data_IF_088017784971
#
_entry.id   IF_088017784971
#
_cell.length_a   1.000
_cell.length_b   1.000
_cell.length_c   1.000
_cell.angle_alpha   90.00
_cell.angle_beta   90.00
_cell.angle_gamma   90.00
#
_symmetry.space_group_name_H-M   'P 1'
#
loop_
_entity.id
_entity.type
_entity.pdbx_description
1 polymer ?
#
# COMPACT_ATOMS: atom_id res chain seq x y z
N UNK A 1 -6.95 12.31 -15.10
CA UNK A 1 -5.76 13.41 -14.68
C UNK A 1 -6.22 14.19 -12.89
N UNK A 2 -5.59 13.78 -12.52
CA UNK A 2 -5.54 14.14 -10.74
C UNK A 2 -4.99 15.81 -10.74
N UNK A 3 -5.66 16.12 -10.40
CA UNK A 3 -5.91 17.61 -10.53
C UNK A 3 -4.48 18.58 -9.99
N UNK A 4 -4.20 17.51 -8.79
CA UNK A 4 -2.83 17.71 -8.19
C UNK A 4 -1.81 17.36 -9.22
N UNK A 5 -1.67 16.32 -9.85
CA UNK A 5 -0.41 16.37 -10.80
C UNK A 5 -0.27 17.24 -12.29
N UNK A 6 -1.68 17.88 -12.68
CA UNK A 6 -1.25 18.86 -13.23
C UNK A 6 -0.84 20.44 -13.31
N UNK A 7 -1.24 20.57 -11.58
CA UNK A 7 -0.81 21.76 -11.01
C UNK A 7 0.54 21.65 -10.87
N UNK A 8 1.28 20.24 -10.24
CA UNK A 8 2.51 20.54 -10.19
C UNK A 8 3.29 20.44 -11.64
N UNK A 9 2.88 19.66 -12.45
CA UNK A 9 3.60 19.51 -13.96
C UNK A 9 3.85 21.08 -14.34
N UNK A 10 2.86 21.87 -14.40
CA UNK A 10 2.76 23.20 -14.94
C UNK A 10 3.50 24.17 -13.82
N UNK A 11 3.85 23.75 -12.41
CA UNK A 11 4.57 24.83 -11.62
C UNK A 11 6.48 24.31 -11.85
N UNK A 12 6.42 23.01 -12.68
CA UNK A 12 7.49 22.40 -12.33
C UNK A 12 8.90 22.99 -12.58
N UNK A 13 9.07 24.01 -13.68
CA UNK A 13 9.88 24.84 -14.32
C UNK A 13 9.51 26.15 -14.74
N UNK A 14 10.83 26.99 -14.52
CA UNK A 14 10.64 28.45 -14.89
C UNK A 14 10.34 28.82 -16.18
N UNK A 15 10.44 28.09 -16.92
CA UNK A 15 9.63 28.49 -18.53
C UNK A 15 8.41 28.20 -18.51
N UNK A 16 8.06 27.21 -17.57
CA UNK A 16 6.22 27.09 -17.43
C UNK A 16 5.63 27.87 -16.78
N UNK A 17 6.14 28.39 -15.64
CA UNK A 17 5.56 29.13 -14.86
C UNK A 17 5.74 30.73 -15.82
N UNK A 18 6.93 31.22 -16.64
CA UNK A 18 7.03 32.41 -17.00
C UNK A 18 5.31 32.26 -18.53
N UNK A 19 5.39 31.11 -19.21
CA UNK A 19 4.25 31.12 -19.88
C UNK A 19 2.91 31.03 -19.08
N UNK A 20 2.78 30.54 -17.59
CA UNK A 20 1.40 30.14 -17.47
C UNK A 20 0.92 31.83 -16.87
N UNK A 21 1.75 32.87 -16.21
CA UNK A 21 1.47 33.81 -15.72
C UNK A 21 1.83 35.30 -16.59
N UNK A 22 2.33 34.91 -17.62
CA UNK A 22 2.56 35.85 -18.94
C UNK A 22 1.74 37.47 -18.85
N UNK A 23 0.20 36.68 -18.69
CA UNK A 23 -0.31 37.97 -18.90
C UNK A 23 -0.82 38.24 -17.49
N UNK A 24 -0.01 37.85 -16.78
CA UNK A 24 -0.81 38.83 -15.14
C UNK A 24 0.21 39.66 -14.30
N UNK A 25 -0.62 40.39 -13.68
CA UNK A 25 0.24 41.66 -13.12
C UNK A 25 0.98 41.24 -12.37
N UNK A 26 1.88 41.72 -11.76
CA UNK A 26 2.98 41.86 -10.83
C UNK A 26 2.43 41.64 -9.44
N UNK A 27 1.34 42.43 -9.24
CA UNK A 27 0.60 42.56 -7.90
C UNK A 27 -0.35 41.70 -7.41
N UNK A 28 -1.00 40.86 -8.47
CA UNK A 28 -1.64 39.32 -8.63
C UNK A 28 -0.80 38.35 -7.96
N UNK A 29 0.60 37.83 -8.84
CA UNK A 29 1.51 37.37 -8.92
C UNK A 29 1.79 37.18 -6.96
N UNK A 30 2.05 38.20 -6.34
CA UNK A 30 2.51 38.45 -5.22
C UNK A 30 1.39 38.46 -4.36
N UNK A 31 0.00 38.57 -4.75
CA UNK A 31 -1.24 37.61 -3.63
C UNK A 31 -1.25 36.67 -3.73
N UNK A 32 -1.45 35.86 -5.14
CA UNK A 32 -0.68 34.51 -4.87
C UNK A 32 0.32 33.71 -4.41
N UNK A 33 1.50 34.37 -4.84
CA UNK A 33 2.59 34.26 -3.27
C UNK A 33 2.08 34.01 -1.98
N UNK A 34 1.83 35.11 -1.37
CA UNK A 34 1.40 35.39 -0.08
C UNK A 34 0.31 34.38 -0.08
N UNK A 35 -0.89 34.24 -0.48
CA UNK A 35 -1.85 32.37 0.01
C UNK A 35 -0.76 31.75 -0.30
N UNK A 36 0.03 31.33 -0.90
CA UNK A 36 0.87 30.00 -1.18
C UNK A 36 1.76 29.41 -0.04
N UNK A 37 2.29 30.84 0.50
CA UNK A 37 3.26 31.24 1.57
C UNK A 37 2.34 30.88 3.38
N UNK A 38 0.74 31.34 3.26
CA UNK A 38 0.33 31.10 4.11
C UNK A 38 0.08 29.34 4.08
N UNK A 39 -0.56 28.72 3.23
CA UNK A 39 -0.90 27.05 3.11
C UNK A 39 0.43 26.35 3.45
N UNK A 40 1.71 27.00 2.97
CA UNK A 40 2.77 26.20 3.57
C UNK A 40 3.28 26.40 4.58
N UNK A 41 2.90 27.59 5.84
CA UNK A 41 3.45 27.76 6.77
C UNK A 41 2.21 26.54 7.66
N UNK A 42 1.53 26.52 7.00
CA UNK A 42 -0.04 26.09 7.90
C UNK A 42 0.78 24.12 7.72
N UNK A 43 1.16 23.82 6.35
CA UNK A 43 1.84 22.64 6.44
C UNK A 43 2.87 22.26 7.45
N UNK A 44 3.88 23.25 7.26
CA UNK A 44 4.93 23.30 8.23
C UNK A 44 4.66 23.06 9.84
N UNK A 45 4.12 24.14 10.00
CA UNK A 45 3.34 23.57 11.67
C UNK A 45 2.73 22.78 11.73
N UNK A 46 2.15 22.01 10.76
CA UNK A 46 1.72 20.54 11.18
C UNK A 46 2.38 19.84 11.27
N UNK A 47 3.39 19.88 10.10
CA UNK A 47 4.60 18.42 10.18
C UNK A 47 5.88 19.08 11.55
N UNK A 48 6.00 19.69 12.01
CA UNK A 48 6.21 20.33 13.32
C UNK A 48 5.66 19.97 14.58
N UNK A 49 4.31 20.20 14.31
CA UNK A 49 3.64 19.65 15.88
C UNK A 49 3.38 17.85 15.53
N UNK A 50 3.81 17.08 14.75
CA UNK A 50 3.54 15.73 14.46
C UNK A 50 5.11 15.08 14.78
N UNK A 51 6.20 15.95 14.44
CA UNK A 51 7.44 15.73 15.08
C UNK A 51 7.61 16.09 16.58
N UNK A 52 7.06 17.08 16.94
CA UNK A 52 7.17 17.43 18.56
C UNK A 52 6.49 16.16 19.17
N UNK A 53 5.33 15.87 18.39
CA UNK A 53 4.31 14.64 19.54
C UNK A 53 5.50 13.81 19.50
N UNK A 54 6.20 13.09 18.19
CA UNK A 54 6.91 11.93 18.59
C UNK A 54 7.85 12.08 18.92
N UNK A 55 8.97 13.07 19.23
CA UNK A 55 10.09 13.90 20.37
C UNK A 55 9.35 13.75 21.57
N UNK A 56 8.57 14.26 21.90
CA UNK A 56 7.79 13.84 23.31
C UNK A 56 7.47 12.39 23.55
N UNK A 57 6.79 11.35 22.57
CA UNK A 57 6.59 10.21 22.73
C UNK A 57 8.19 9.33 23.12
N UNK A 58 8.76 9.76 22.27
CA UNK A 58 9.96 8.83 22.24
C UNK A 58 10.91 9.34 23.45
N UNK A 59 10.91 10.63 24.32
CA UNK A 59 11.64 11.22 24.90
C UNK A 59 10.86 10.86 26.64
N UNK A 60 9.15 10.26 26.17
CA UNK A 60 8.35 9.20 27.36
C UNK A 60 8.75 8.15 27.50
N UNK A 61 9.06 7.79 26.31
CA UNK A 61 9.35 6.22 26.34
C UNK A 61 10.63 5.97 26.69
N UNK A 62 12.10 6.91 26.76
CA UNK A 62 13.58 6.69 27.49
C UNK A 62 13.26 7.27 29.11
N UNK A 63 12.43 7.96 29.41
CA UNK A 63 11.92 8.17 30.75
C UNK A 63 11.88 7.18 31.46
N UNK A 64 10.52 6.37 30.76
CA UNK A 64 9.66 5.02 31.38
C UNK A 64 10.82 3.93 31.53
N UNK A 65 11.92 3.85 30.30
CA UNK A 65 12.78 3.05 30.26
C UNK A 65 13.82 3.23 31.40
N UNK A 66 14.27 4.25 31.52
CA UNK A 66 15.19 4.70 32.42
C UNK A 66 14.50 4.19 34.23
N UNK A 67 13.27 4.56 34.57
CA UNK A 67 12.68 3.82 35.58
C UNK A 67 12.43 2.46 35.49
N UNK A 68 12.17 1.91 34.75
CA UNK A 68 12.18 0.85 34.58
C UNK A 68 13.34 -0.19 34.69
N UNK A 69 14.55 0.50 34.25
CA UNK A 69 15.36 -0.46 34.66
C UNK A 69 16.23 0.17 36.24
N UNK A 70 15.90 0.87 36.54
CA UNK A 70 16.18 1.58 38.38
C UNK A 70 15.23 0.81 39.02
N UNK A 71 14.21 0.64 38.78
CA UNK A 71 13.20 -0.56 39.79
C UNK A 71 13.68 -2.00 39.58
N UNK A 72 14.48 -2.71 38.54
CA UNK A 72 15.24 -3.92 37.94
C UNK A 72 13.95 -4.42 37.26
N UNK A 73 12.46 -3.91 36.97
CA UNK A 73 11.35 -4.29 36.02
C UNK A 73 11.81 -4.39 34.18
N UNK A 74 11.31 -5.56 34.01
CA UNK A 74 11.73 -6.26 32.53
C UNK A 74 10.47 -6.13 31.76
N UNK A 75 10.13 -5.57 30.56
CA UNK A 75 9.35 -5.50 29.73
C UNK A 75 8.42 -6.89 29.66
N UNK A 76 9.16 -7.90 30.25
CA UNK A 76 8.44 -9.07 30.36
C UNK A 76 7.63 -9.44 31.67
N UNK A 77 7.99 -9.06 32.59
CA UNK A 77 7.40 -8.88 34.36
C UNK A 77 6.29 -7.94 34.00
N UNK A 78 6.19 -6.73 33.17
CA UNK A 78 5.14 -6.22 33.03
C UNK A 78 3.66 -6.68 32.31
N UNK A 79 4.21 -7.92 31.51
CA UNK A 79 2.59 -8.65 31.42
C UNK A 79 2.89 -8.28 29.40
N UNK A 80 3.87 -7.50 29.71
CA UNK A 80 3.56 -6.70 28.29
C UNK A 80 4.69 -7.55 27.33
N UNK A 81 5.12 -8.54 27.54
CA UNK A 81 5.65 -9.43 26.43
C UNK A 81 5.16 -9.76 25.17
N UNK A 82 5.18 -9.78 24.21
CA UNK A 82 5.26 -9.66 22.60
C UNK A 82 3.84 -10.49 22.53
N UNK A 83 2.06 -9.84 22.92
CA UNK A 83 1.34 -10.97 21.83
C UNK A 83 1.38 -11.18 20.73
N UNK A 84 2.45 -12.72 20.58
CA UNK A 84 3.06 -13.25 19.72
C UNK A 84 1.78 -12.65 18.00
N UNK A 85 2.24 -11.90 17.45
CA UNK A 85 1.53 -11.45 16.10
C UNK A 85 1.26 -13.09 15.34
N UNK A 86 0.28 -13.57 15.52
CA UNK A 86 0.25 -14.59 14.72
C UNK A 86 0.19 -14.45 12.91
N UNK A 87 1.52 -14.42 12.78
CA UNK A 87 1.54 -13.99 11.63
C UNK A 87 0.79 -15.57 10.84
N UNK A 88 -0.22 -14.96 10.30
CA UNK A 88 -0.98 -15.80 9.71
C UNK A 88 -0.34 -16.38 8.31
N UNK A 89 0.09 -18.26 8.73
CA UNK A 89 0.83 -18.46 7.45
C UNK A 89 0.16 -18.40 6.24
N UNK A 90 0.78 -17.56 5.70
CA UNK A 90 0.55 -17.23 4.24
C UNK A 90 0.67 -18.64 3.71
N UNK A 91 -0.32 -19.49 3.67
CA UNK A 91 -0.74 -20.86 2.47
C UNK A 91 0.22 -20.67 1.03
N UNK A 92 1.22 -21.33 1.14
CA UNK A 92 1.83 -21.35 -0.38
C UNK A 92 1.30 -21.67 -0.61
N UNK A 93 1.25 -20.81 -2.67
CA UNK A 93 0.20 -20.92 -3.42
C UNK A 93 1.03 -22.09 -3.97
N UNK A 94 0.51 -23.56 -4.02
CA UNK A 94 0.86 -24.29 -4.60
C UNK A 94 0.25 -24.67 -6.02
N UNK A 95 1.45 -24.55 -7.01
CA UNK A 95 1.16 -24.26 -8.30
C UNK A 95 0.72 -25.70 -8.74
N UNK A 96 -0.11 -25.81 -9.97
CA UNK A 96 -0.89 -26.58 -10.79
C UNK A 96 -0.96 -26.98 -12.28
N UNK A 97 -0.71 -27.90 -13.30
CA UNK A 97 -1.04 -28.19 -14.30
C UNK A 97 -2.38 -28.96 -14.63
N UNK A 98 -3.39 -27.75 -14.84
CA UNK A 98 -4.66 -28.63 -15.19
C UNK A 98 -4.78 -28.77 -16.41
N UNK A 99 -5.85 -29.61 -16.93
CA UNK A 99 -6.54 -30.33 -17.89
C UNK A 99 -7.88 -30.08 -17.83
N UNK A 100 -8.52 -29.64 -18.94
CA UNK A 100 -9.93 -29.82 -19.35
C UNK A 100 -10.40 -29.11 -20.81
N UNK A 101 -11.74 -29.57 -20.90
CA UNK A 101 -12.06 -29.75 -22.27
C UNK A 101 -13.15 -28.26 -22.42
N UNK A 102 -11.89 -27.85 -23.27
CA UNK A 102 -13.10 -26.84 -23.60
C UNK A 102 -14.51 -26.38 -24.45
N UNK A 103 -15.99 -25.68 -25.12
CA UNK A 103 -16.79 -25.91 -25.45
C UNK A 103 -16.75 -26.55 -26.83
N UNK A 104 -15.45 -26.05 -27.79
CA UNK A 104 -15.23 -26.77 -28.90
C UNK A 104 -14.39 -27.92 -28.59
N UNK A 105 -14.93 -28.66 -27.63
CA UNK A 105 -14.21 -30.37 -27.37
C UNK A 105 -12.41 -30.07 -27.68
N UNK A 106 -11.62 -29.15 -27.58
CA UNK A 106 -10.34 -29.19 -27.59
C UNK A 106 -9.64 -29.40 -26.38
N UNK A 107 -8.96 -30.02 -25.85
CA UNK A 107 -8.30 -30.56 -24.71
C UNK A 107 -7.15 -29.35 -24.34
N UNK A 108 -7.18 -28.51 -23.22
CA UNK A 108 -6.71 -26.93 -23.32
C UNK A 108 -5.97 -27.74 -21.39
N UNK A 109 -4.41 -27.16 -21.54
CA UNK A 109 -3.77 -27.35 -20.13
C UNK A 109 -3.63 -25.76 -19.62
N UNK A 110 -3.64 -25.44 -18.47
CA UNK A 110 -3.67 -24.50 -17.64
C UNK A 110 -2.70 -24.46 -16.45
N UNK A 111 -1.77 -23.71 -16.67
CA UNK A 111 -0.67 -23.95 -15.62
C UNK A 111 -1.36 -22.53 -14.27
N UNK A 112 -2.29 -23.35 -12.83
CA UNK A 112 -2.45 -22.06 -12.03
C UNK A 112 -2.33 -22.50 -10.76
N UNK A 113 -2.84 -21.76 -9.76
CA UNK A 113 -2.81 -21.79 -8.57
C UNK A 113 -3.95 -22.11 -8.38
N UNK A 114 -4.04 -22.69 -7.11
CA UNK A 114 -5.57 -23.28 -6.25
C UNK A 114 -6.49 -22.27 -5.65
N UNK A 115 -5.39 -21.17 -5.47
CA UNK A 115 -5.85 -20.31 -4.74
C UNK A 115 -6.01 -18.57 -5.67
N UNK A 116 -6.78 -18.47 -6.89
CA UNK A 116 -6.94 -17.36 -7.36
C UNK A 116 -8.15 -16.87 -8.32
N UNK A 117 -8.13 -16.08 -9.23
CA UNK A 117 -8.87 -15.64 -10.51
C UNK A 117 -8.50 -17.51 -11.62
N UNK A 118 -10.07 -17.88 -11.91
CA UNK A 118 -9.73 -18.83 -12.83
C UNK A 118 -9.58 -18.63 -14.71
N UNK A 119 -9.11 -18.96 -14.93
CA UNK A 119 -9.69 -18.70 -16.83
C UNK A 119 -11.27 -19.15 -17.03
N UNK A 120 -11.75 -18.15 -18.07
CA UNK A 120 -13.43 -18.12 -17.73
C UNK A 120 -13.88 -19.78 -18.60
N UNK A 121 -13.06 -20.23 -19.75
CA UNK A 121 -13.20 -21.50 -19.91
C UNK A 121 -13.00 -22.61 -19.04
N UNK A 122 -11.85 -22.56 -18.27
CA UNK A 122 -11.97 -23.30 -16.75
C UNK A 122 -13.29 -23.38 -16.29
N UNK A 123 -13.59 -21.92 -15.77
CA UNK A 123 -14.91 -22.11 -14.74
C UNK A 123 -16.12 -22.89 -15.78
N UNK A 124 -16.40 -22.23 -17.19
CA UNK A 124 -17.37 -22.90 -17.60
C UNK A 124 -17.33 -24.06 -17.67
N UNK A 125 -16.10 -25.02 -17.92
CA UNK A 125 -15.76 -26.53 -18.03
C UNK A 125 -16.04 -27.23 -16.34
N UNK A 126 -15.94 -26.30 -15.57
CA UNK A 126 -16.08 -26.83 -14.30
C UNK A 126 -17.64 -26.96 -13.75
N UNK A 127 -18.84 -25.72 -14.27
CA UNK A 127 -19.90 -25.55 -13.90
C UNK A 127 -20.50 -26.48 -15.23
N UNK A 128 -20.35 -27.00 -15.82
CA UNK A 128 -20.73 -28.17 -16.65
C UNK A 128 -20.84 -29.56 -16.22
N UNK A 129 -19.43 -29.56 -15.82
CA UNK A 129 -19.44 -30.97 -15.37
C UNK A 129 -19.28 -31.25 -14.05
N UNK A 130 -19.65 -30.19 -13.04
CA UNK A 130 -19.42 -30.12 -11.07
C UNK A 130 -18.43 -30.82 -10.98
N UNK A 131 -16.98 -30.93 -12.01
CA UNK A 131 -16.02 -31.36 -11.32
C UNK A 131 -15.53 -30.12 -10.01
N UNK A 132 -14.60 -31.04 -9.02
CA UNK A 132 -13.26 -29.87 -8.06
C UNK A 132 -12.27 -29.41 -8.94
N UNK A 133 -12.01 -27.85 -8.62
CA UNK A 133 -10.52 -27.95 -9.02
C UNK A 133 -9.40 -28.57 -9.64
N UNK A 134 -9.33 -29.57 -7.76
CA UNK A 134 -8.13 -30.63 -7.84
C UNK A 134 -8.24 -31.63 -8.56
N UNK A 135 -9.92 -31.83 -9.09
CA UNK A 135 -10.18 -33.07 -10.11
C UNK A 135 -9.47 -33.21 -11.29
N UNK A 136 -9.39 -31.77 -11.91
CA UNK A 136 -8.31 -31.72 -13.09
C UNK A 136 -7.16 -31.40 -12.93
N UNK A 137 -6.76 -31.63 -12.06
CA UNK A 137 -4.73 -31.48 -11.91
C UNK A 137 -4.42 -32.55 -12.80
N UNK A 138 -3.40 -32.94 -13.10
CA UNK A 138 -2.71 -33.24 -13.77
C UNK A 138 -1.39 -33.64 -13.56
N UNK A 139 -0.94 -32.72 -12.71
CA UNK A 139 0.88 -32.69 -12.49
C UNK A 139 0.94 -31.31 -11.06
N UNK A 140 1.28 -31.52 -10.10
CA UNK A 140 1.90 -30.26 -9.20
C UNK A 140 3.05 -29.98 -9.16
N UNK A 141 2.84 -28.90 -9.55
CA UNK A 141 4.09 -28.09 -9.95
C UNK A 141 4.78 -27.38 -7.99
N UNK A 142 5.65 -28.26 -8.14
CA UNK A 142 6.13 -27.72 -6.65
C UNK A 142 7.30 -26.63 -6.82
#
# INVERSE_FOLDING_TARGET
MNIYEEVLHRLSSKTRIRSLFKDVHAEDLERMLSRMNDVLEEKKTARSKEESKRLEIQGNIEEIKQIMQDKGVSLSDLGLGEKKKVTRRRRSSQKYTFQYKNEGGESITWHGATTGRLPRDFQTYLDRTGKKRLDCVVEELN
#
